data_IF_394831162772
#
_entry.id   IF_394831162772
#
_cell.length_a   1.000
_cell.length_b   1.000
_cell.length_c   1.000
_cell.angle_alpha   90.00
_cell.angle_beta   90.00
_cell.angle_gamma   90.00
#
_symmetry.space_group_name_H-M   'P 1'
#
loop_
_entity.id
_entity.type
_entity.pdbx_description
1 polymer ?
#
# COMPACT_ATOMS: atom_id res chain seq x y z
N UNK A 1 5.35 -27.82 0.74
CA UNK A 1 6.13 -26.41 -0.07
C UNK A 1 5.35 -25.41 -0.99
N UNK A 2 5.38 -24.45 -0.76
CA UNK A 2 5.05 -23.15 -1.56
C UNK A 2 5.41 -23.06 -2.76
N UNK A 3 5.00 -23.75 -3.99
CA UNK A 3 5.65 -23.65 -4.96
C UNK A 3 5.32 -22.60 -5.88
N UNK A 4 4.50 -21.65 -5.76
CA UNK A 4 4.13 -20.99 -6.24
C UNK A 4 5.29 -19.58 -5.40
N UNK A 5 5.56 -19.38 -4.18
CA UNK A 5 6.55 -18.17 -3.80
C UNK A 5 8.12 -18.73 -4.06
N UNK A 6 8.02 -20.18 -3.96
CA UNK A 6 9.32 -20.51 -4.71
C UNK A 6 10.40 -20.16 -6.46
N UNK A 7 8.82 -20.16 -7.29
CA UNK A 7 8.69 -20.06 -8.90
C UNK A 7 8.82 -18.28 -8.38
N UNK A 8 8.34 -17.29 -7.95
CA UNK A 8 8.58 -16.40 -7.74
C UNK A 8 9.75 -15.73 -7.44
N UNK A 9 10.25 -15.89 -6.47
CA UNK A 9 11.81 -15.52 -5.56
C UNK A 9 12.66 -16.19 -7.33
N UNK A 10 12.44 -17.22 -7.40
CA UNK A 10 13.42 -17.52 -8.67
C UNK A 10 13.11 -16.66 -9.95
N UNK A 11 12.15 -16.35 -10.04
CA UNK A 11 11.55 -15.39 -11.31
C UNK A 11 12.60 -14.01 -10.92
N UNK A 12 12.81 -13.33 -9.50
CA UNK A 12 12.86 -12.36 -8.91
C UNK A 12 14.62 -11.79 -8.78
N UNK A 13 14.75 -13.15 -8.58
CA UNK A 13 16.30 -13.02 -7.97
C UNK A 13 17.45 -13.98 -9.12
N UNK A 14 18.37 -13.77 -8.89
CA UNK A 14 19.47 -14.62 -9.60
C UNK A 14 20.24 -15.29 -8.33
N UNK A 15 20.76 -16.51 -8.68
CA UNK A 15 21.40 -17.05 -7.71
C UNK A 15 22.76 -16.68 -7.22
N UNK A 16 22.80 -16.77 -5.72
CA UNK A 16 24.02 -16.40 -4.39
C UNK A 16 23.21 -15.23 -4.33
N UNK A 17 22.22 -14.14 -4.64
CA UNK A 17 21.81 -13.14 -4.46
C UNK A 17 21.58 -12.76 -3.14
N UNK A 18 21.94 -11.66 -1.67
CA UNK A 18 21.14 -11.69 -0.95
C UNK A 18 19.66 -10.77 -1.33
N UNK A 19 19.01 -11.41 -0.49
CA UNK A 19 17.58 -10.72 -0.18
C UNK A 19 17.11 -10.88 1.21
N UNK A 20 15.94 -9.39 1.51
CA UNK A 20 15.83 -9.44 2.52
C UNK A 20 13.97 -9.78 2.99
N UNK A 21 13.87 -10.70 3.27
CA UNK A 21 12.36 -11.05 3.65
C UNK A 21 11.81 -10.42 5.05
N UNK A 22 11.18 -9.66 5.58
CA UNK A 22 10.05 -9.14 5.91
C UNK A 22 8.98 -9.96 6.59
N UNK A 23 8.80 -10.08 7.60
CA UNK A 23 7.29 -11.00 8.24
C UNK A 23 6.83 -9.63 9.34
N UNK A 24 5.47 -9.38 9.20
CA UNK A 24 4.48 -8.62 9.42
C UNK A 24 3.55 -9.19 10.20
N UNK A 25 3.63 -8.92 11.52
CA UNK A 25 2.24 -9.32 12.10
C UNK A 25 1.21 -8.00 13.08
N UNK A 26 -0.01 -8.38 13.17
CA UNK A 26 -0.90 -7.33 13.75
C UNK A 26 -0.56 -7.18 15.44
N UNK A 27 0.07 -8.29 16.17
CA UNK A 27 0.73 -8.56 17.19
C UNK A 27 1.48 -9.53 17.64
N UNK A 28 3.11 -8.91 17.76
CA UNK A 28 3.65 -7.91 18.32
C UNK A 28 3.91 -7.07 16.65
N UNK A 29 3.48 -5.73 16.61
CA UNK A 29 3.87 -4.85 15.24
C UNK A 29 4.53 -4.54 14.98
N UNK A 30 6.19 -5.00 15.55
CA UNK A 30 7.34 -4.31 15.16
C UNK A 30 7.80 -5.83 14.03
N UNK A 31 8.28 -5.41 13.31
CA UNK A 31 8.36 -6.35 11.95
C UNK A 31 9.78 -7.58 12.66
N UNK A 32 9.94 -8.94 12.04
CA UNK A 32 10.53 -9.67 12.14
C UNK A 32 11.53 -9.25 10.71
N UNK A 33 12.66 -8.97 10.32
CA UNK A 33 13.52 -8.83 9.12
C UNK A 33 14.23 -10.22 9.26
N UNK A 34 14.53 -10.84 8.26
CA UNK A 34 15.72 -12.29 7.66
C UNK A 34 16.55 -11.59 6.45
N UNK A 35 17.80 -11.37 6.36
CA UNK A 35 18.59 -11.71 5.00
C UNK A 35 19.35 -12.33 5.37
N UNK A 36 18.83 -13.05 3.50
CA UNK A 36 19.76 -14.65 3.41
C UNK A 36 19.72 -14.73 2.14
N UNK A 37 20.75 -15.73 1.59
CA UNK A 37 20.65 -15.70 0.30
C UNK A 37 19.77 -16.49 -0.30
N UNK A 38 19.08 -16.29 -1.57
CA UNK A 38 17.97 -16.71 -2.17
C UNK A 38 17.99 -18.19 -2.37
N UNK A 39 18.98 -19.21 -2.22
CA UNK A 39 19.25 -20.18 -1.87
C UNK A 39 18.54 -20.72 -0.91
N UNK A 40 19.14 -19.76 0.50
CA UNK A 40 18.26 -20.29 2.05
C UNK A 40 17.10 -19.57 1.69
N UNK A 41 16.34 -19.30 1.38
CA UNK A 41 14.98 -19.06 1.27
C UNK A 41 14.65 -19.54 0.62
N UNK A 42 15.11 -20.32 -0.42
CA UNK A 42 14.16 -21.35 -1.28
C UNK A 42 14.20 -22.73 -0.82
N UNK A 43 15.21 -23.30 0.33
CA UNK A 43 15.43 -24.34 0.93
C UNK A 43 14.07 -25.00 1.48
N UNK A 44 13.93 -26.17 1.35
CA UNK A 44 12.46 -26.82 1.97
C UNK A 44 12.25 -26.30 2.99
N UNK A 45 13.32 -26.38 4.54
CA UNK A 45 13.03 -26.32 5.55
C UNK A 45 12.91 -24.47 5.92
N UNK A 46 13.18 -23.48 5.10
CA UNK A 46 13.08 -22.06 5.19
C UNK A 46 12.29 -21.82 5.04
N UNK A 47 11.35 -22.59 3.57
CA UNK A 47 9.74 -22.48 2.99
C UNK A 47 8.53 -22.92 3.91
N UNK A 48 9.05 -23.92 4.68
CA UNK A 48 8.09 -24.84 5.56
C UNK A 48 7.85 -23.74 6.51
N UNK A 49 8.87 -23.34 7.24
CA UNK A 49 8.98 -22.01 8.35
C UNK A 49 7.93 -20.58 8.29
N UNK A 50 8.21 -19.73 6.97
CA UNK A 50 7.55 -19.11 6.13
C UNK A 50 5.88 -19.33 6.03
N UNK A 51 5.78 -20.65 5.62
CA UNK A 51 4.58 -21.12 5.92
C UNK A 51 4.24 -21.37 7.34
N UNK A 52 4.57 -21.93 8.26
CA UNK A 52 4.10 -21.72 9.62
C UNK A 52 4.28 -20.33 10.05
N UNK A 53 4.91 -19.35 9.75
CA UNK A 53 4.74 -18.02 10.29
C UNK A 53 3.71 -17.49 9.90
N UNK A 54 3.47 -17.62 8.30
CA UNK A 54 2.18 -17.21 7.41
C UNK A 54 0.76 -18.13 8.07
N UNK A 55 1.03 -19.00 8.59
CA UNK A 55 0.17 -19.64 8.76
C UNK A 55 -0.71 -19.11 10.18
N UNK A 56 0.30 -18.46 11.66
CA UNK A 56 -0.05 -18.13 12.17
C UNK A 56 0.11 -16.50 12.46
N UNK A 57 -0.38 -16.07 11.12
CA UNK A 57 -1.04 -14.49 11.45
C UNK A 57 0.25 -13.45 10.47
N UNK A 58 1.77 -14.34 10.53
CA UNK A 58 2.62 -12.86 9.70
C UNK A 58 2.16 -12.88 7.93
N UNK A 59 2.17 -11.39 7.82
CA UNK A 59 2.11 -11.32 6.59
C UNK A 59 3.51 -11.49 6.11
N UNK A 60 4.13 -11.93 4.75
CA UNK A 60 4.99 -12.21 4.27
C UNK A 60 5.49 -11.31 3.13
N UNK A 61 6.64 -10.52 2.73
CA UNK A 61 7.10 -9.62 1.83
C UNK A 61 8.74 -9.75 1.55
N UNK A 62 8.87 -9.82 0.17
CA UNK A 62 10.29 -9.68 -0.32
C UNK A 62 11.06 -8.49 -0.78
N UNK A 63 11.90 -8.24 -0.09
CA UNK A 63 12.49 -6.56 -0.62
C UNK A 63 12.59 -6.82 -2.38
N UNK A 64 11.97 -5.54 -2.81
CA UNK A 64 12.11 -5.81 -4.74
C UNK A 64 13.45 -5.72 -5.27
N UNK A 65 14.72 -5.33 -4.30
CA UNK A 65 15.94 -5.70 -5.13
C UNK A 65 16.84 -6.24 -4.19
N UNK A 66 17.81 -6.74 -4.65
CA UNK A 66 18.96 -7.97 -3.83
C UNK A 66 19.67 -6.82 -3.14
N UNK A 67 19.89 -6.93 -2.13
CA UNK A 67 20.82 -6.52 -1.12
C UNK A 67 22.30 -6.83 -1.33
N UNK A 68 22.97 -5.80 -0.48
CA UNK A 68 24.30 -6.04 -0.50
C UNK A 68 24.56 -7.25 0.40
N UNK A 69 25.67 -7.99 -0.45
CA UNK A 69 26.42 -9.07 0.84
C UNK A 69 26.97 -8.87 2.19
N UNK A 70 26.15 -9.51 2.73
CA UNK A 70 26.77 -8.68 4.57
C UNK A 70 25.81 -8.06 5.55
N UNK A 71 24.81 -7.35 4.38
CA UNK A 71 23.56 -6.56 4.73
C UNK A 71 23.11 -7.23 6.09
N UNK A 72 22.47 -6.42 7.27
CA UNK A 72 22.00 -7.23 8.54
C UNK A 72 20.31 -6.30 8.48
N UNK A 73 20.46 -5.06 7.67
CA UNK A 73 19.50 -4.03 7.70
C UNK A 73 18.94 -3.73 6.09
N UNK A 74 17.77 -3.25 5.75
CA UNK A 74 17.05 -2.88 4.30
C UNK A 74 17.17 -1.54 3.98
N UNK A 75 17.93 -0.93 4.90
CA UNK A 75 18.14 0.99 3.95
C UNK A 75 19.00 1.13 2.89
N UNK A 76 18.50 2.37 1.88
CA UNK A 76 18.73 2.34 0.49
C UNK A 76 20.12 2.60 0.43
N UNK A 77 21.32 2.42 1.16
CA UNK A 77 22.53 2.00 1.00
C UNK A 77 22.91 0.21 0.66
N UNK A 78 21.85 -0.54 1.58
CA UNK A 78 22.36 -1.79 1.56
C UNK A 78 21.81 -2.42 0.55
N UNK A 79 20.92 -1.33 -0.53
CA UNK A 79 20.71 -2.31 -2.01
C UNK A 79 21.86 -2.49 -2.71
N UNK A 80 21.72 -3.67 -3.52
CA UNK A 80 22.87 -3.69 -4.24
C UNK A 80 23.02 -3.03 -5.80
N UNK A 81 21.41 -3.32 -6.34
CA UNK A 81 21.47 -3.24 -7.73
C UNK A 81 19.69 -2.98 -7.91
N UNK A 82 19.37 -2.63 -9.10
CA UNK A 82 18.01 -2.16 -9.38
C UNK A 82 17.81 -3.39 -9.84
N UNK A 83 17.00 -4.55 -9.31
CA UNK A 83 16.64 -5.14 -10.39
C UNK A 83 14.94 -5.51 -11.03
N UNK A 84 14.03 -5.17 -10.18
CA UNK A 84 12.22 -4.17 -10.77
C UNK A 84 12.20 -3.09 -10.94
N UNK A 85 11.32 -2.44 -11.65
CA UNK A 85 10.49 -1.45 -11.74
C UNK A 85 9.04 -2.14 -11.05
N UNK A 86 8.51 -1.31 -10.26
CA UNK A 86 6.93 -1.49 -9.59
C UNK A 86 6.17 -0.74 -9.30
N UNK A 87 4.47 -1.13 -9.26
CA UNK A 87 3.40 0.19 -8.98
C UNK A 87 2.43 -1.04 -8.18
N UNK A 88 2.48 -0.15 -7.21
CA UNK A 88 1.25 -0.62 -5.80
C UNK A 88 0.05 0.07 -6.06
N UNK A 89 -1.20 -0.59 -6.68
CA UNK A 89 -2.30 -0.54 -7.37
C UNK A 89 -3.49 -0.41 -6.00
N UNK A 90 -3.37 0.41 -5.22
CA UNK A 90 -4.80 0.32 -3.72
C UNK A 90 -6.14 0.78 -4.27
N UNK A 91 -6.17 1.26 -4.92
CA UNK A 91 -7.90 1.99 -5.67
C UNK A 91 -7.81 1.79 -6.94
N UNK A 92 -9.64 1.33 -7.66
CA UNK A 92 -9.53 0.87 -8.67
C UNK A 92 -9.12 0.12 -9.56
N UNK A 93 -8.52 -0.54 -9.00
CA UNK A 93 -7.39 -2.02 -9.30
C UNK A 93 -7.48 -2.18 -10.83
N UNK A 94 -8.70 -2.60 -10.75
CA UNK A 94 -9.01 -2.97 -12.33
C UNK A 94 -9.16 -2.34 -13.43
N UNK A 95 -9.08 -1.14 -13.45
CA UNK A 95 -9.94 -0.46 -14.31
C UNK A 95 -8.23 -0.04 -14.09
N UNK A 96 -7.38 0.68 -13.34
CA UNK A 96 -6.27 0.81 -13.46
C UNK A 96 -5.19 0.11 -14.23
N UNK A 97 -5.15 -1.32 -13.89
CA UNK A 97 -4.61 -2.20 -14.53
C UNK A 97 -5.27 -2.42 -16.16
N UNK A 98 -6.18 -2.11 -16.40
CA UNK A 98 -6.65 -2.57 -17.91
C UNK A 98 -6.22 -1.43 -18.30
N UNK A 99 -6.49 0.05 -17.79
CA UNK A 99 -5.57 1.14 -18.62
C UNK A 99 -4.01 0.73 -18.92
N UNK A 100 -3.33 0.43 -17.88
CA UNK A 100 -1.60 0.11 -17.89
C UNK A 100 -1.89 -1.13 -19.22
N UNK A 101 -2.36 -2.17 -18.89
CA UNK A 101 -2.18 -3.27 -20.05
C UNK A 101 -2.66 -2.58 -21.57
N UNK A 102 -3.45 -1.49 -21.85
CA UNK A 102 -3.69 -1.17 -22.72
C UNK A 102 -2.75 0.57 -23.30
N UNK A 103 -1.70 0.21 -22.48
CA UNK A 103 -1.04 1.62 -22.46
C UNK A 103 0.41 1.27 -23.88
N UNK A 104 0.67 1.90 -24.23
CA UNK A 104 1.99 1.83 -25.04
C UNK A 104 3.15 2.59 -24.77
N UNK A 105 3.15 3.56 -23.44
CA UNK A 105 4.05 4.10 -22.69
C UNK A 105 5.02 3.22 -22.10
N UNK A 106 4.40 1.81 -21.60
CA UNK A 106 5.07 1.15 -20.75
C UNK A 106 5.28 -0.18 -21.35
N UNK A 107 6.61 -1.07 -21.53
CA UNK A 107 6.35 -2.52 -21.63
C UNK A 107 5.47 -3.20 -20.66
N UNK A 108 5.26 -4.75 -21.08
CA UNK A 108 4.12 -5.78 -20.96
C UNK A 108 4.54 -6.03 -19.31
N UNK A 109 4.24 -5.88 -18.34
CA UNK A 109 4.14 -6.75 -16.87
C UNK A 109 4.94 -7.73 -16.88
N UNK A 110 6.16 -7.98 -16.18
CA UNK A 110 6.78 -9.13 -16.15
C UNK A 110 6.17 -10.16 -14.52
N UNK A 111 5.50 -9.44 -14.31
CA UNK A 111 4.69 -10.26 -12.98
C UNK A 111 3.56 -9.24 -12.65
N UNK A 112 2.37 -10.17 -12.18
CA UNK A 112 0.87 -8.93 -11.66
C UNK A 112 0.55 -9.82 -10.70
N UNK A 113 0.51 -9.01 -8.88
CA UNK A 113 -0.06 -10.12 -8.54
C UNK A 113 -1.32 -9.24 -7.62
N UNK A 114 -1.85 -10.38 -7.18
CA UNK A 114 -3.60 -10.09 -6.77
C UNK A 114 -3.07 -9.97 -5.40
N UNK A 115 -2.94 -8.73 -4.67
CA UNK A 115 -2.89 -8.71 -3.17
C UNK A 115 -3.68 -8.97 -2.17
N UNK A 116 -5.40 -8.49 -2.28
CA UNK A 116 -6.45 -8.61 -1.93
C UNK A 116 -7.49 -8.15 -3.75
N UNK A 117 -9.21 -8.07 -3.09
CA UNK A 117 -9.92 -8.38 -4.52
C UNK A 117 -9.43 -6.29 -4.44
N UNK A 118 -9.62 -6.42 -6.27
CA UNK A 118 -9.16 -5.08 -6.57
C UNK A 118 -7.79 -4.42 -5.88
N UNK A 119 -6.80 -5.47 -5.90
CA UNK A 119 -6.02 -3.97 -5.50
C UNK A 119 -4.57 -5.31 -5.91
N UNK A 120 -3.57 -4.61 -6.64
CA UNK A 120 -2.69 -5.37 -7.73
C UNK A 120 -0.80 -4.43 -6.94
N UNK A 121 -0.11 -5.26 -7.17
CA UNK A 121 1.48 -5.24 -7.42
C UNK A 121 1.81 -5.55 -8.48
N UNK A 122 1.66 -4.50 -9.51
CA UNK A 122 2.93 -4.90 -10.73
C UNK A 122 4.31 -4.96 -11.00
N UNK A 123 4.36 -5.70 -11.66
CA UNK A 123 6.55 -5.58 -11.80
C UNK A 123 7.17 -5.77 -13.25
N UNK A 124 8.24 -4.93 -13.08
CA UNK A 124 8.86 -5.05 -14.39
C UNK A 124 10.21 -5.79 -14.25
N UNK A 125 10.77 -6.55 -14.52
CA UNK A 125 12.12 -6.73 -14.12
C UNK A 125 12.86 -5.96 -15.24
N UNK A 126 13.52 -5.46 -14.83
CA UNK A 126 14.94 -4.26 -15.22
C UNK A 126 16.33 -4.75 -15.51
N UNK A 127 17.15 -3.77 -15.86
CA UNK A 127 18.20 -3.64 -16.06
C UNK A 127 18.70 -2.24 -16.93
N UNK A 128 20.02 -1.83 -16.76
CA UNK A 128 20.53 -0.33 -17.04
C UNK A 128 20.01 0.62 -15.77
N UNK A 129 19.23 0.79 -15.11
CA UNK A 129 18.68 1.26 -14.36
C UNK A 129 20.09 1.69 -13.00
N UNK A 130 19.99 3.06 -12.77
CA UNK A 130 20.76 3.18 -11.35
C UNK A 130 19.73 3.72 -10.13
N UNK A 131 19.79 3.73 -9.31
CA UNK A 131 18.61 4.11 -8.23
C UNK A 131 18.11 5.34 -8.16
N UNK A 132 18.65 6.43 -8.18
CA UNK A 132 17.81 7.89 -9.00
C UNK A 132 16.73 7.97 -10.32
N UNK A 133 17.15 7.00 -11.14
CA UNK A 133 16.47 6.65 -12.50
C UNK A 133 15.34 5.73 -12.13
N UNK A 134 15.46 4.51 -11.15
CA UNK A 134 14.50 3.69 -10.79
C UNK A 134 13.57 4.40 -10.04
N UNK A 135 13.56 5.56 -9.05
CA UNK A 135 12.61 5.93 -8.15
C UNK A 135 12.09 6.98 -8.74
N UNK A 136 12.75 7.97 -9.71
CA UNK A 136 12.28 8.88 -11.32
C UNK A 136 10.81 7.91 -11.47
N UNK A 137 11.82 6.76 -12.23
CA UNK A 137 10.62 6.22 -12.80
C UNK A 137 9.40 5.69 -12.61
N UNK A 138 9.71 4.98 -11.13
CA UNK A 138 8.62 4.68 -10.18
C UNK A 138 7.42 5.74 -9.70
N UNK A 139 8.28 6.68 -9.77
CA UNK A 139 7.00 7.72 -9.52
C UNK A 139 6.09 8.67 -10.73
N UNK A 140 6.93 8.32 -11.76
CA UNK A 140 5.91 8.67 -13.36
C UNK A 140 5.03 7.37 -13.59
N UNK A 141 5.57 6.24 -12.95
CA UNK A 141 4.23 5.39 -12.98
C UNK A 141 3.29 5.53 -12.11
N UNK A 142 3.05 6.19 -11.02
CA UNK A 142 2.84 6.05 -10.20
C UNK A 142 1.68 6.91 -10.61
N UNK A 143 2.27 8.49 -10.67
CA UNK A 143 1.49 9.26 -11.91
C UNK A 143 0.49 9.01 -12.43
N UNK A 144 1.27 8.05 -13.87
CA UNK A 144 0.29 7.94 -15.13
C UNK A 144 -0.78 6.95 -14.73
N UNK A 145 -0.29 5.83 -14.22
CA UNK A 145 -1.87 4.47 -13.66
C UNK A 145 -2.11 5.03 -12.58
N UNK A 146 -1.71 5.53 -11.92
CA UNK A 146 -2.96 5.81 -10.26
C UNK A 146 -1.84 4.85 -9.25
N UNK A 147 -0.72 4.46 -8.98
CA UNK A 147 0.27 3.76 -7.98
C UNK A 147 0.28 4.52 -6.28
N UNK A 148 0.29 4.14 -5.51
CA UNK A 148 0.51 4.72 -3.94
C UNK A 148 1.98 5.61 -3.87
N UNK A 149 2.00 6.72 -4.03
CA UNK A 149 3.36 7.62 -4.77
C UNK A 149 4.31 7.36 -3.20
N UNK A 150 3.56 6.63 -2.20
CA UNK A 150 4.68 6.35 -1.03
C UNK A 150 5.64 5.26 -1.20
N UNK A 151 4.98 4.22 -2.95
CA UNK A 151 5.66 3.03 -3.41
C UNK A 151 6.88 3.13 -4.30
N UNK A 152 7.74 4.33 -3.63
CA UNK A 152 8.52 5.03 -4.95
C UNK A 152 9.94 4.76 -4.38
N UNK A 153 10.15 3.83 -3.10
CA UNK A 153 11.51 4.01 -2.53
C UNK A 153 12.59 2.75 -3.41
N UNK A 154 13.59 2.48 -3.49
CA UNK A 154 14.45 1.64 -4.44
C UNK A 154 14.70 0.34 -2.97
N UNK A 155 14.69 0.60 -1.98
CA UNK A 155 14.70 -0.47 -1.11
C UNK A 155 13.13 -1.11 -0.24
N UNK A 156 11.77 -0.63 -1.45
CA UNK A 156 10.80 -0.88 -1.19
C UNK A 156 10.06 -3.10 -0.98
N UNK A 157 9.42 -3.34 -0.13
CA UNK A 157 9.30 -4.72 0.00
C UNK A 157 7.56 -4.74 -0.74
N UNK A 158 7.93 -5.83 -1.25
CA UNK A 158 6.63 -6.34 -1.86
C UNK A 158 6.00 -8.05 -1.18
N UNK A 159 5.02 -8.05 -1.99
CA UNK A 159 4.32 -9.61 -1.14
C UNK A 159 4.30 -10.64 -2.00
N UNK A 160 4.69 -11.89 -1.29
CA UNK A 160 4.97 -12.83 -1.98
C UNK A 160 4.06 -13.95 -2.09
N UNK A 161 3.90 -14.08 -3.26
CA UNK A 161 2.77 -15.13 -3.90
C UNK A 161 2.68 -16.60 -3.12
N UNK A 162 1.09 -16.88 -2.98
CA UNK A 162 0.97 -18.24 -2.63
C UNK A 162 0.81 -18.23 -0.77
N UNK A 163 1.17 -17.07 -0.17
CA UNK A 163 1.42 -16.77 1.33
C UNK A 163 -0.03 -16.01 1.34
N UNK A 164 -0.90 -15.86 2.55
CA UNK A 164 -2.31 -15.44 3.11
C UNK A 164 -1.29 -13.37 3.06
N UNK A 165 -2.56 -12.80 2.64
CA UNK A 165 -2.38 -11.39 2.98
C UNK A 165 -3.40 -12.04 4.59
N UNK A 166 -2.79 -11.16 5.57
CA UNK A 166 -3.51 -11.75 6.98
C UNK A 166 -3.80 -10.47 7.48
N UNK A 167 -3.75 -9.29 6.98
CA UNK A 167 -4.82 -7.89 6.95
C UNK A 167 -6.18 -7.92 6.94
N UNK A 168 -6.94 -9.54 6.29
CA UNK A 168 -7.97 -9.05 6.32
C UNK A 168 -8.82 -10.27 6.48
N UNK A 169 -10.01 -10.49 7.14
CA UNK A 169 -11.09 -11.66 7.51
C UNK A 169 -12.14 -11.87 6.66
N UNK A 170 -11.72 -13.17 5.94
CA UNK A 170 -11.33 -14.02 5.88
C UNK A 170 -9.73 -13.10 5.30
N UNK A 171 -8.52 -14.01 5.46
CA UNK A 171 -7.50 -13.94 4.90
C UNK A 171 -7.61 -14.20 3.74
N UNK A 172 -7.00 -12.94 2.35
CA UNK A 172 -6.92 -13.37 0.93
C UNK A 172 -5.70 -14.05 0.89
N UNK A 173 -5.59 -14.96 -0.51
CA UNK A 173 -4.25 -15.59 -0.89
C UNK A 173 -3.63 -14.80 -1.98
N UNK A 174 -2.77 -14.63 -1.72
CA UNK A 174 -1.87 -13.78 -2.53
C UNK A 174 -1.85 -14.47 -4.34
N UNK A 175 -2.07 -14.01 -5.01
CA UNK A 175 -1.87 -14.70 -6.38
C UNK A 175 -0.71 -14.04 -7.45
N UNK A 176 -0.37 -14.86 -8.28
CA UNK A 176 0.63 -14.05 -9.35
C UNK A 176 0.39 -14.02 -10.88
N UNK A 177 0.04 -13.80 -11.64
CA UNK A 177 0.08 -13.97 -12.77
C UNK A 177 1.43 -13.05 -13.99
N UNK A 178 1.96 -14.29 -14.78
CA UNK A 178 3.39 -13.91 -15.23
C UNK A 178 3.08 -13.26 -16.76
N UNK A 179 2.54 -12.42 -17.20
CA UNK A 179 2.22 -11.79 -19.03
C UNK A 179 3.35 -12.09 -19.77
N UNK A 180 4.65 -11.90 -19.34
CA UNK A 180 5.86 -11.52 -20.03
C UNK A 180 6.81 -11.89 -18.87
N UNK A 181 8.51 -12.54 -19.53
CA UNK A 181 9.42 -12.95 -19.28
C UNK A 181 10.58 -12.10 -19.71
N UNK A 182 10.45 -10.85 -20.18
CA UNK A 182 11.26 -10.19 -20.72
C UNK A 182 12.17 -9.62 -19.25
N UNK A 183 13.51 -8.70 -19.51
CA UNK A 183 14.35 -7.88 -18.81
C UNK A 183 14.01 -6.75 -19.56
N UNK A 184 13.51 -5.52 -19.17
CA UNK A 184 13.16 -4.39 -19.92
C UNK A 184 14.44 -3.24 -19.21
N UNK A 185 14.81 -2.43 -20.17
CA UNK A 185 15.62 -1.25 -19.96
C UNK A 185 14.84 0.12 -19.85
N UNK A 186 15.77 1.34 -19.49
CA UNK A 186 15.20 2.49 -19.59
C UNK A 186 14.66 3.08 -20.64
N UNK A 187 15.08 2.72 -22.07
CA UNK A 187 14.83 3.00 -23.28
C UNK A 187 13.48 2.64 -23.54
N UNK A 188 13.10 0.91 -22.91
CA UNK A 188 11.29 0.80 -23.09
C UNK A 188 10.16 1.31 -22.47
N UNK A 189 10.60 2.61 -21.50
CA UNK A 189 9.60 3.40 -20.89
C UNK A 189 9.54 4.98 -21.36
N UNK A 190 8.78 4.56 -22.38
CA UNK A 190 8.26 6.14 -22.83
C UNK A 190 8.00 6.95 -21.97
N UNK A 191 8.13 7.48 -20.23
CA UNK A 191 7.54 8.16 -19.47
C UNK A 191 8.08 9.77 -19.46
N UNK A 192 7.91 10.43 -20.17
CA UNK A 192 8.58 11.75 -20.07
C UNK A 192 7.45 12.67 -18.77
N UNK A 193 7.81 13.72 -18.29
CA UNK A 193 6.65 14.10 -17.68
C UNK A 193 5.04 15.09 -18.58
N UNK A 194 5.87 15.51 -19.66
CA UNK A 194 5.51 16.15 -20.95
C UNK A 194 4.21 15.04 -21.59
N UNK A 195 4.61 13.45 -21.30
CA UNK A 195 3.78 12.27 -22.18
C UNK A 195 2.58 11.93 -20.85
N UNK A 196 3.34 12.42 -19.88
CA UNK A 196 2.62 12.26 -18.36
C UNK A 196 1.18 13.14 -18.58
N UNK A 197 1.71 14.38 -18.50
CA UNK A 197 0.86 15.32 -18.25
C UNK A 197 -0.12 15.46 -19.62
N UNK A 198 0.30 14.77 -21.18
CA UNK A 198 -0.72 14.64 -22.31
C UNK A 198 -1.49 13.78 -22.01
N UNK A 199 -1.23 12.52 -21.02
CA UNK A 199 -2.48 11.72 -20.50
C UNK A 199 -3.38 12.49 -20.02
N UNK A 200 -3.28 13.39 -18.94
CA UNK A 200 -4.08 14.06 -18.44
C UNK A 200 -4.79 14.76 -19.19
N UNK A 201 -4.19 15.52 -20.43
CA UNK A 201 -5.14 16.47 -21.56
C UNK A 201 -5.94 15.85 -22.13
N UNK A 202 -5.48 14.27 -22.28
CA UNK A 202 -6.00 13.36 -23.79
C UNK A 202 -7.21 12.99 -23.26
N UNK A 203 -7.34 12.68 -22.10
CA UNK A 203 -8.56 12.71 -20.99
C UNK A 203 -9.96 13.50 -20.74
N UNK A 204 -9.50 14.85 -21.48
CA UNK A 204 -10.40 15.87 -21.40
C UNK A 204 -11.45 15.76 -22.30
N UNK A 205 -11.40 14.86 -23.41
CA UNK A 205 -11.92 14.78 -24.57
C UNK A 205 -12.83 13.89 -24.47
N UNK A 206 -14.25 13.54 -23.72
CA UNK A 206 -15.03 12.91 -23.32
C UNK A 206 -16.51 13.79 -22.88
N UNK A 207 -17.75 13.39 -23.45
CA UNK A 207 -18.71 14.66 -23.15
C UNK A 207 -18.82 14.73 -21.42
N UNK A 208 -19.13 16.12 -21.17
CA UNK A 208 -19.20 16.18 -19.62
C UNK A 208 -19.20 15.33 -18.40
N UNK A 209 -18.16 16.01 -18.09
CA UNK A 209 -17.32 15.17 -16.50
C UNK A 209 -18.67 14.89 -15.62
N UNK A 210 -18.29 13.66 -15.87
CA UNK A 210 -19.11 12.99 -14.33
C UNK A 210 -17.98 13.44 -13.00
N UNK A 211 -18.13 13.81 -12.17
CA UNK A 211 -17.12 13.69 -10.98
C UNK A 211 -15.84 12.30 -10.81
N UNK A 212 -14.57 12.89 -10.73
CA UNK A 212 -13.24 11.77 -10.44
C UNK A 212 -14.46 11.21 -9.11
N UNK A 213 -13.79 10.00 -9.98
CA UNK A 213 -13.94 8.72 -8.65
C UNK A 213 -13.15 8.61 -7.52
N UNK A 214 -13.49 9.63 -6.63
CA UNK A 214 -12.71 9.03 -5.48
C UNK A 214 -12.86 7.39 -4.82
N UNK A 215 -12.12 6.70 -4.45
CA UNK A 215 -12.31 5.70 -3.98
C UNK A 215 -13.51 5.76 -2.90
N UNK A 216 -14.43 4.47 -2.74
CA UNK A 216 -15.76 4.51 -1.74
C UNK A 216 -15.06 5.73 -0.34
N UNK A 217 -14.09 4.88 0.18
CA UNK A 217 -13.01 5.52 1.42
C UNK A 217 -13.01 7.07 1.47
N UNK A 218 -11.96 7.11 -0.08
CA UNK A 218 -11.67 9.10 -0.12
C UNK A 218 -13.11 9.86 -0.90
N UNK A 219 -14.11 9.30 -1.30
CA UNK A 219 -15.18 9.75 -1.04
C UNK A 219 -16.06 10.40 0.45
N UNK A 220 -16.02 9.21 1.17
CA UNK A 220 -16.21 9.20 2.55
C UNK A 220 -15.35 10.20 3.35
N UNK A 221 -14.26 10.14 3.31
CA UNK A 221 -13.03 10.85 3.85
C UNK A 221 -13.59 12.14 3.70
N UNK A 222 -13.91 12.86 2.11
CA UNK A 222 -13.90 14.31 1.39
C UNK A 222 -15.16 14.50 2.29
N UNK A 223 -16.07 13.88 1.85
CA UNK A 223 -17.90 14.12 2.72
C UNK A 223 -17.65 14.25 4.10
N UNK A 224 -17.40 13.06 4.58
CA UNK A 224 -17.24 13.34 6.38
C UNK A 224 -16.28 14.63 6.71
N UNK A 225 -15.07 15.09 5.95
CA UNK A 225 -14.54 16.41 6.21
C UNK A 225 -15.60 17.94 6.15
N UNK A 226 -15.73 17.82 5.21
CA UNK A 226 -17.01 19.01 4.46
C UNK A 226 -17.61 18.92 5.84
N UNK A 227 -18.87 18.00 5.90
CA UNK A 227 -20.10 17.74 6.97
C UNK A 227 -19.32 18.71 8.10
N UNK A 228 -18.57 17.63 8.79
CA UNK A 228 -17.97 18.10 9.78
C UNK A 228 -17.41 19.45 10.19
N UNK A 229 -16.82 20.31 8.63
CA UNK A 229 -16.19 21.76 8.76
C UNK A 229 -17.39 22.42 8.95
N UNK A 230 -18.95 22.46 8.31
CA UNK A 230 -20.26 22.86 8.53
C UNK A 230 -21.20 22.34 9.84
N UNK A 231 -19.90 21.61 10.72
CA UNK A 231 -20.93 21.71 12.27
C UNK A 231 -21.80 20.43 12.26
N UNK A 232 -21.88 19.46 11.11
CA UNK A 232 -22.72 17.97 11.68
C UNK A 232 -22.51 18.02 12.72
N UNK A 233 -23.01 17.20 13.33
CA UNK A 233 -23.15 16.10 14.57
C UNK A 233 -22.05 14.83 14.25
N UNK A 234 -20.95 14.33 14.86
CA UNK A 234 -20.36 13.80 14.28
C UNK A 234 -21.17 12.14 14.47
N UNK A 235 -21.91 12.45 15.40
CA UNK A 235 -22.67 10.64 15.71
C UNK A 235 -23.81 10.39 15.06
N UNK A 236 -24.58 11.72 14.43
CA UNK A 236 -25.31 11.44 13.09
C UNK A 236 -24.42 11.33 12.13
N UNK A 237 -23.41 11.60 11.48
CA UNK A 237 -22.37 11.45 10.13
C UNK A 237 -22.12 9.94 10.82
N UNK A 238 -21.71 9.25 11.63
CA UNK A 238 -21.73 7.87 11.92
C UNK A 238 -22.45 6.83 11.21
N UNK A 239 -23.65 7.38 11.80
CA UNK A 239 -24.78 6.78 11.33
C UNK A 239 -25.29 6.68 9.87
N UNK A 240 -24.95 8.06 9.54
CA UNK A 240 -25.35 8.10 7.66
C UNK A 240 -24.25 7.44 7.32
N UNK A 241 -22.70 7.40 7.26
CA UNK A 241 -21.98 7.08 6.60
C UNK A 241 -22.35 5.32 7.27
N UNK A 242 -22.67 4.66 7.84
CA UNK A 242 -22.62 3.28 8.26
C UNK A 242 -23.57 2.84 7.23
N UNK A 243 -25.12 3.35 7.34
CA UNK A 243 -25.92 3.10 5.88
C UNK A 243 -25.51 2.91 4.70
N UNK A 244 -24.77 3.85 4.43
CA UNK A 244 -24.35 4.49 3.07
C UNK A 244 -22.98 2.83 2.76
N UNK A 245 -22.40 2.26 3.92
CA UNK A 245 -21.65 1.29 3.68
C UNK A 245 -21.80 -0.30 3.75
N UNK A 246 -22.78 -0.39 3.82
CA UNK A 246 -23.57 -1.51 3.79
C UNK A 246 -22.85 -2.70 3.51
N UNK A 247 -21.93 -2.26 1.74
CA UNK A 247 -20.86 -2.93 1.66
C UNK A 247 -19.14 -3.59 2.02
N UNK A 248 -19.38 -2.65 3.85
CA UNK A 248 -18.40 -3.07 4.41
C UNK A 248 -18.55 -4.26 5.76
N UNK A 249 -17.67 -5.17 5.88
CA UNK A 249 -17.55 -6.14 6.69
C UNK A 249 -18.11 -5.63 7.90
N UNK A 250 -18.02 -4.45 8.69
CA UNK A 250 -18.31 -3.70 9.91
C UNK A 250 -18.80 -2.22 9.59
N UNK A 251 -20.11 -2.16 8.92
CA UNK A 251 -20.14 -0.93 8.67
C UNK A 251 -20.04 0.66 9.73
N UNK A 252 -20.28 0.26 10.73
CA UNK A 252 -20.47 1.11 12.09
C UNK A 252 -19.13 1.35 12.45
N UNK A 253 -18.24 0.20 12.88
CA UNK A 253 -16.45 -0.16 12.95
C UNK A 253 -16.18 1.56 12.12
N UNK A 254 -16.44 0.96 10.45
CA UNK A 254 -15.52 1.58 9.45
C UNK A 254 -15.66 3.21 8.81
N UNK A 255 -17.39 3.67 9.74
CA UNK A 255 -17.96 4.57 10.05
C UNK A 255 -17.26 5.65 10.83
N UNK A 256 -17.48 5.07 12.30
CA UNK A 256 -16.48 5.46 13.24
C UNK A 256 -15.38 6.08 13.47
N UNK A 257 -14.46 5.31 13.06
CA UNK A 257 -13.51 5.11 12.47
C UNK A 257 -12.92 6.29 11.87
N UNK A 258 -13.70 6.55 10.35
CA UNK A 258 -13.57 7.69 9.13
C UNK A 258 -13.77 8.95 10.21
N UNK A 259 -15.14 9.28 11.06
CA UNK A 259 -15.68 10.23 11.79
C UNK A 259 -14.43 10.89 12.73
N UNK A 260 -13.97 9.73 13.27
CA UNK A 260 -13.09 10.46 14.52
C UNK A 260 -12.15 10.21 14.25
N UNK A 261 -11.39 10.00 13.19
CA UNK A 261 -9.83 10.70 12.99
C UNK A 261 -10.01 11.99 11.76
N UNK A 262 -11.03 12.00 10.72
CA UNK A 262 -11.67 13.19 10.33
C UNK A 262 -11.94 14.68 11.50
N UNK A 263 -12.49 14.11 12.36
CA UNK A 263 -12.89 15.05 13.67
C UNK A 263 -11.71 15.79 14.54
N UNK A 264 -10.93 14.52 14.69
CA UNK A 264 -9.34 14.68 15.34
C UNK A 264 -8.96 15.79 14.60
N UNK A 265 -8.78 15.45 13.34
CA UNK A 265 -7.79 16.33 12.31
C UNK A 265 -7.95 17.68 12.15
N UNK A 266 -9.84 18.04 12.62
CA UNK A 266 -10.74 19.19 12.17
C UNK A 266 -9.92 20.06 13.33
N UNK A 267 -10.39 19.33 14.74
CA UNK A 267 -10.34 19.92 15.72
C UNK A 267 -8.71 20.50 16.10
N UNK A 268 -7.82 19.43 15.21
CA UNK A 268 -6.48 19.97 15.90
C UNK A 268 -5.76 21.32 14.68
N UNK A 269 -6.19 21.16 13.65
CA UNK A 269 -5.77 22.43 12.70
C UNK A 269 -7.24 23.77 13.34
N UNK A 270 -7.63 23.55 14.08
CA UNK A 270 -8.06 24.32 14.93
C UNK A 270 -7.42 24.79 16.37
N UNK A 271 -6.74 23.93 16.40
CA UNK A 271 -5.78 24.17 17.53
C UNK A 271 -6.00 23.62 18.44
N UNK A 272 -6.99 23.12 18.70
CA UNK A 272 -7.18 22.34 20.02
C UNK A 272 -5.69 21.40 20.63
N UNK A 273 -5.69 21.26 21.56
CA UNK A 273 -4.42 20.43 22.31
C UNK A 273 -4.83 18.69 21.88
N UNK A 274 -3.48 18.31 21.54
CA UNK A 274 -3.41 17.24 21.61
C UNK A 274 -4.14 16.34 22.63
N UNK A 275 -3.84 16.53 23.89
CA UNK A 275 -4.55 15.82 25.32
C UNK A 275 -6.12 15.95 25.46
N UNK A 276 -6.74 17.48 24.67
CA UNK A 276 -7.71 17.68 24.60
C UNK A 276 -8.87 17.22 23.75
N UNK A 277 -7.91 16.98 22.27
CA UNK A 277 -8.87 16.24 21.38
C UNK A 277 -8.53 14.84 21.82
N UNK A 278 -7.84 14.20 22.20
CA UNK A 278 -7.34 12.68 23.35
C UNK A 278 -8.85 12.33 23.87
N UNK A 279 -9.37 13.44 24.69
CA UNK A 279 -10.55 13.53 26.24
C UNK A 279 -11.76 13.79 25.45
N UNK A 280 -11.90 14.47 24.17
CA UNK A 280 -12.58 15.00 23.37
C UNK A 280 -13.15 13.22 22.44
N UNK A 281 -12.39 12.81 22.46
CA UNK A 281 -13.00 11.40 21.39
C UNK A 281 -13.12 10.27 22.30
N UNK A 282 -12.47 10.31 23.81
CA UNK A 282 -12.61 9.48 24.91
C UNK A 282 -14.29 9.47 25.31
N UNK A 283 -14.52 10.76 25.37
CA UNK A 283 -16.06 11.04 25.57
C UNK A 283 -17.24 10.71 24.63
N UNK A 284 -16.85 11.01 23.54
CA UNK A 284 -17.80 10.67 22.39
C UNK A 284 -18.30 9.21 22.10
N UNK A 285 -16.85 8.41 23.12
CA UNK A 285 -17.30 6.94 22.48
C UNK A 285 -17.09 6.02 24.07
N UNK A 286 -17.34 6.39 25.19
CA UNK A 286 -16.75 6.21 26.36
C UNK A 286 -18.39 5.14 26.83
N UNK A 287 -19.53 5.47 26.12
CA UNK A 287 -20.47 4.59 26.30
C UNK A 287 -20.56 3.13 25.46
N UNK A 288 -19.53 3.37 24.73
CA UNK A 288 -19.60 2.22 23.23
C UNK A 288 -18.45 1.10 23.67
N UNK A 289 -17.26 1.51 24.65
CA UNK A 289 -15.85 1.47 24.52
C UNK A 289 -15.94 0.74 26.07
N UNK A 290 -15.40 -0.24 26.39
CA UNK A 290 -14.58 -0.18 27.82
C UNK A 290 -13.33 0.94 28.33
N UNK A 291 -13.43 1.14 29.22
CA UNK A 291 -12.39 2.51 29.55
C UNK A 291 -10.50 2.15 28.81
N UNK A 292 -10.65 1.31 29.46
CA UNK A 292 -9.14 0.81 28.51
C UNK A 292 -9.11 1.07 26.66
N UNK A 293 -10.15 0.43 26.02
CA UNK A 293 -10.06 0.64 24.71
C UNK A 293 -10.67 1.96 24.06
N UNK A 294 -11.17 2.79 24.96
CA UNK A 294 -11.41 3.70 24.66
C UNK A 294 -10.37 4.67 24.74
N UNK A 295 -9.30 4.47 25.82
CA UNK A 295 -8.61 5.40 25.99
C UNK A 295 -7.17 5.23 25.00
N UNK A 296 -6.87 3.69 24.36
CA UNK A 296 -5.91 3.77 23.85
C UNK A 296 -6.62 3.82 22.52
N UNK A 297 -7.48 3.85 21.80
CA UNK A 297 -8.26 3.81 20.75
C UNK A 297 -8.30 5.49 20.16
N UNK A 298 -8.46 6.21 21.42
CA UNK A 298 -8.57 7.98 21.98
C UNK A 298 -6.87 8.40 20.68
N UNK A 299 -6.26 7.87 21.31
CA UNK A 299 -4.73 7.98 21.25
C UNK A 299 -4.13 7.65 19.84
N UNK A 300 -4.43 6.61 19.74
CA UNK A 300 -4.08 6.16 17.83
C UNK A 300 -4.57 7.11 17.49
N UNK A 301 -6.02 7.26 17.19
CA UNK A 301 -6.47 8.27 16.58
C UNK A 301 -5.89 9.81 16.29
N UNK A 302 -5.67 10.22 17.55
CA UNK A 302 -5.30 11.69 17.16
C UNK A 302 -3.75 11.32 16.76
N UNK A 303 -3.23 10.11 17.31
CA UNK A 303 -1.80 10.41 16.85
C UNK A 303 -1.48 10.16 15.57
N UNK A 304 -2.77 9.56 14.55
CA UNK A 304 -3.27 9.36 13.33
C UNK A 304 -3.50 10.54 12.39
N UNK A 305 -3.91 11.55 13.04
CA UNK A 305 -4.39 12.84 12.61
C UNK A 305 -3.55 13.85 12.82
N UNK A 306 -2.45 13.97 13.61
CA UNK A 306 -1.09 14.57 13.90
C UNK A 306 0.07 14.10 12.44
N UNK A 307 -0.33 12.92 12.33
CA UNK A 307 0.86 12.54 11.34
C UNK A 307 -0.02 13.01 10.22
N UNK A 308 -1.21 13.24 9.99
CA UNK A 308 -1.80 13.88 8.68
C UNK A 308 -1.13 14.62 8.43
N UNK A 309 -1.22 15.70 9.74
CA UNK A 309 -1.18 17.82 9.28
C UNK A 309 0.26 17.56 9.11
N UNK A 310 1.25 16.27 9.85
CA UNK A 310 2.60 16.68 9.41
C UNK A 310 3.35 16.39 8.06
N UNK A 311 2.47 15.61 7.17
CA UNK A 311 2.78 15.41 5.98
C UNK A 311 2.41 16.38 4.93
N UNK A 312 1.04 17.66 5.48
CA UNK A 312 0.55 18.69 4.64
C UNK A 312 1.49 19.96 4.76
N UNK A 313 2.31 19.55 5.72
CA UNK A 313 3.43 21.08 5.80
C UNK A 313 4.97 20.90 4.99
N UNK A 314 5.20 20.10 4.88
CA UNK A 314 6.16 18.88 4.35
C UNK A 314 5.84 19.07 2.46
N UNK A 315 5.01 19.18 2.00
CA UNK A 315 4.64 19.32 0.43
C UNK A 315 4.78 20.98 -0.13
#
# INVERSE_FOLDING_TARGET
MNLVAHQFLNRCFAPEETIALLLRRESPTVPTQRVVTLETALAPRYQAWLSYENGTGANVYAAANPLRPGSRKRTKECIASVRHLYLDIDEDGDARLAALRASQLVPPPTSILSTSPGKYQVLWRVEGFDFAGQERTLKLLAIAFGGDPACTDCNRVLRVPGFLNRKYDPSYRVTVEYPDDSIWTPDDFELDTDAVDAMHFVSISTPRKPPLKHSHSESDWAWVSHELAHGKDAVKLTRELASLRLDKPNPLYYSQRTVDIASARLWLIEGIAIDDVITMLESRRCAELSAALCSARAREIAATAQRMIAHRKTV
#
